data_IF_770126814086
#
_entry.id   IF_770126814086
#
_cell.length_a   1.000
_cell.length_b   1.000
_cell.length_c   1.000
_cell.angle_alpha   90.00
_cell.angle_beta   90.00
_cell.angle_gamma   90.00
#
_symmetry.space_group_name_H-M   'P 1'
#
loop_
_entity.id
_entity.type
_entity.pdbx_description
1 polymer ?
#
# COMPACT_ATOMS: atom_id res chain seq x y z
N UNK A 1 6.56 -19.50 29.99
CA UNK A 1 5.51 -19.76 28.72
C UNK A 1 6.21 -18.94 28.15
N UNK A 2 6.96 -18.58 26.68
CA UNK A 2 7.35 -17.89 25.99
C UNK A 2 6.28 -17.37 25.07
N UNK A 3 6.04 -15.58 25.21
CA UNK A 3 5.06 -15.29 24.66
C UNK A 3 5.27 -14.21 24.00
N UNK A 4 6.85 -13.95 24.24
CA UNK A 4 7.02 -12.84 23.32
C UNK A 4 7.21 -12.49 21.82
N UNK A 5 7.55 -13.69 21.17
CA UNK A 5 7.56 -13.54 19.67
C UNK A 5 6.14 -13.68 18.87
N UNK A 6 5.11 -14.30 19.58
CA UNK A 6 4.00 -14.96 18.99
C UNK A 6 3.08 -13.45 18.54
N UNK A 7 2.88 -12.34 19.74
CA UNK A 7 1.62 -11.15 19.49
C UNK A 7 3.18 -10.18 18.60
N UNK A 8 4.03 -10.61 17.78
CA UNK A 8 4.62 -9.62 17.39
C UNK A 8 4.45 -10.03 16.05
N UNK A 9 4.15 -11.20 15.65
CA UNK A 9 3.14 -11.44 14.03
C UNK A 9 1.84 -10.78 14.17
N UNK A 10 0.88 -10.81 15.35
CA UNK A 10 -0.24 -10.00 15.34
C UNK A 10 -0.58 -8.67 14.40
N UNK A 11 0.71 -7.95 14.50
CA UNK A 11 1.02 -6.32 14.43
C UNK A 11 1.01 -6.54 12.80
N UNK A 12 1.13 -7.52 11.86
CA UNK A 12 1.34 -7.79 10.86
C UNK A 12 -0.79 -7.33 10.07
N UNK A 13 -1.34 -7.56 10.88
CA UNK A 13 -2.73 -7.11 10.72
C UNK A 13 -3.63 -5.63 10.72
N UNK A 14 -2.42 -4.85 11.20
CA UNK A 14 -2.91 -3.41 10.58
C UNK A 14 -2.40 -3.54 9.17
N UNK A 15 -1.04 -3.80 8.99
CA UNK A 15 -0.39 -3.98 7.43
C UNK A 15 -1.33 -4.25 6.45
N UNK A 16 -2.34 -5.52 6.91
CA UNK A 16 -3.19 -6.15 6.00
C UNK A 16 -4.74 -5.15 5.71
N UNK A 17 -5.29 -4.58 7.17
CA UNK A 17 -6.08 -4.14 6.67
C UNK A 17 -5.74 -2.39 5.99
N UNK A 18 -4.80 -2.07 6.30
CA UNK A 18 -4.28 -0.77 4.73
C UNK A 18 -4.04 -1.06 3.64
N UNK A 19 -3.36 -2.29 3.31
CA UNK A 19 -3.58 -3.17 1.84
C UNK A 19 -5.16 -2.96 1.96
N UNK A 20 -6.05 -4.08 2.26
CA UNK A 20 -7.27 -4.24 1.77
C UNK A 20 -8.40 -2.67 1.63
N UNK A 21 -7.93 -1.47 2.36
CA UNK A 21 -8.62 -0.35 2.09
C UNK A 21 -8.06 0.01 0.71
N UNK A 22 -6.82 0.14 0.19
CA UNK A 22 -6.22 0.22 -0.82
C UNK A 22 -6.59 -0.32 -1.84
N UNK A 23 -7.01 -1.33 -1.40
CA UNK A 23 -7.59 -2.07 -2.92
C UNK A 23 -9.16 -2.13 -3.48
N UNK A 24 -9.67 -1.67 -1.97
CA UNK A 24 -11.22 -1.77 -2.05
C UNK A 24 -11.40 0.24 -2.62
N UNK A 25 -10.25 1.10 -2.91
CA UNK A 25 -10.56 2.04 -2.76
C UNK A 25 -10.15 1.93 -4.12
N UNK A 26 -9.34 1.28 -5.14
CA UNK A 26 -8.58 1.43 -6.39
C UNK A 26 -9.62 0.45 -7.32
N UNK A 27 -10.78 -0.54 -6.74
CA UNK A 27 -11.64 -1.19 -7.26
C UNK A 27 -12.87 0.26 -7.70
N UNK A 28 -13.04 0.80 -6.99
CA UNK A 28 -13.89 2.20 -6.61
C UNK A 28 -13.35 2.93 -7.93
N UNK A 29 -12.10 3.38 -8.22
CA UNK A 29 -10.91 3.79 -9.36
C UNK A 29 -11.35 2.88 -10.60
N UNK A 30 -12.00 2.10 -10.61
CA UNK A 30 -11.71 1.16 -11.42
C UNK A 30 -10.29 0.18 -12.48
N UNK A 31 -9.19 0.36 -10.83
CA UNK A 31 -8.24 -0.10 -10.79
C UNK A 31 -8.14 -1.56 -9.98
N UNK A 32 -8.95 -2.55 -10.79
CA UNK A 32 -8.92 -4.07 -10.11
C UNK A 32 -7.97 -5.05 -10.08
N UNK A 33 -6.44 -3.88 -11.10
CA UNK A 33 -5.09 -5.27 -10.93
C UNK A 33 -4.54 -5.33 -9.84
N UNK A 34 -3.72 -6.44 -10.06
CA UNK A 34 -2.69 -6.99 -8.98
C UNK A 34 -1.68 -5.70 -8.44
N UNK A 35 -1.39 -5.13 -7.55
CA UNK A 35 -0.52 -4.01 -6.88
C UNK A 35 0.16 -4.96 -6.07
N UNK A 36 1.50 -4.27 -6.12
CA UNK A 36 2.24 -4.73 -5.09
C UNK A 36 2.38 -3.32 -4.00
N UNK A 37 2.28 -3.76 -2.37
CA UNK A 37 2.45 -3.13 -1.30
C UNK A 37 3.45 -3.39 -0.25
N UNK A 38 4.20 -2.67 -0.34
CA UNK A 38 5.86 -3.03 -0.11
C UNK A 38 5.65 -2.51 2.25
N UNK A 39 6.48 -3.36 2.65
CA UNK A 39 6.39 -2.89 4.32
C UNK A 39 7.57 -2.17 4.09
N UNK A 40 7.80 -1.28 5.35
CA UNK A 40 6.76 -0.85 6.31
C UNK A 40 5.90 0.11 5.30
N UNK A 41 4.29 -0.13 5.71
CA UNK A 41 3.39 0.69 5.30
C UNK A 41 3.46 2.21 5.79
N UNK A 42 4.63 2.88 4.87
CA UNK A 42 4.45 4.78 5.54
C UNK A 42 3.13 5.36 5.09
N UNK A 43 3.52 6.63 5.25
CA UNK A 43 2.49 7.11 4.48
C UNK A 43 2.33 7.77 2.94
N UNK A 44 3.75 7.52 2.51
CA UNK A 44 4.51 7.91 1.34
C UNK A 44 3.39 6.46 0.66
N UNK A 45 4.12 5.66 0.88
CA UNK A 45 3.74 4.35 0.33
C UNK A 45 2.23 4.29 -0.19
N UNK A 46 1.26 4.26 0.60
CA UNK A 46 0.43 3.99 1.32
C UNK A 46 -0.44 5.71 -0.07
N UNK A 47 -0.07 6.38 0.11
CA UNK A 47 -0.88 7.67 -1.07
C UNK A 47 -0.52 7.95 -2.16
N UNK A 48 1.20 7.32 -2.38
CA UNK A 48 0.99 6.95 -4.02
C UNK A 48 0.65 5.78 -4.63
N UNK A 49 0.09 4.63 -3.54
CA UNK A 49 -0.52 3.43 -4.03
C UNK A 49 -2.20 3.69 -4.01
N UNK A 50 -2.81 4.70 -3.84
CA UNK A 50 -4.51 5.19 -3.65
C UNK A 50 -4.29 5.52 -5.29
N UNK A 51 -3.37 5.20 -6.21
CA UNK A 51 -3.76 6.08 -7.89
C UNK A 51 -4.79 7.25 -8.07
N UNK A 52 -4.94 8.25 -7.58
CA UNK A 52 -5.92 9.28 -7.61
C UNK A 52 -5.54 9.70 -9.29
N UNK A 53 -6.84 10.79 -9.17
CA UNK A 53 -6.26 11.94 -10.04
C UNK A 53 -5.14 12.36 -9.98
N UNK A 54 -4.46 13.01 -9.11
CA UNK A 54 -3.87 13.76 -8.67
C UNK A 54 -1.94 13.05 -8.78
N UNK A 55 -2.20 11.03 -8.02
CA UNK A 55 -1.32 10.55 -8.46
C UNK A 55 -1.08 10.37 -9.87
N UNK A 56 -2.38 10.24 -10.75
CA UNK A 56 -2.10 10.50 -12.62
C UNK A 56 -1.34 11.46 -13.06
N UNK A 57 -1.87 12.68 -12.52
CA UNK A 57 -1.14 14.00 -12.78
C UNK A 57 0.51 14.37 -12.17
N UNK A 58 0.51 13.14 -11.45
CA UNK A 58 1.91 13.73 -11.00
C UNK A 58 2.85 12.82 -11.43
N UNK A 59 2.53 11.28 -11.48
CA UNK A 59 3.28 10.19 -12.07
C UNK A 59 3.26 10.11 -13.77
N UNK A 60 4.41 10.66 -14.75
CA UNK A 60 4.06 10.50 -15.73
C UNK A 60 3.73 9.01 -16.82
N UNK A 61 4.12 8.32 -16.59
CA UNK A 61 4.58 7.00 -16.95
C UNK A 61 4.18 5.77 -16.42
N UNK A 62 3.78 5.21 -14.94
CA UNK A 62 3.62 4.28 -14.32
C UNK A 62 2.48 4.30 -13.27
N UNK A 63 1.37 4.81 -13.39
CA UNK A 63 0.12 5.11 -12.32
C UNK A 63 0.02 3.91 -11.66
N UNK A 64 0.12 2.49 -12.03
CA UNK A 64 -0.17 1.32 -10.88
C UNK A 64 0.23 1.00 -10.32
N UNK A 65 1.46 0.71 -9.83
CA UNK A 65 2.82 0.57 -9.50
C UNK A 65 4.09 1.37 -9.37
N UNK A 66 3.75 2.70 -8.80
CA UNK A 66 4.69 4.17 -8.45
C UNK A 66 5.65 2.95 -7.17
N UNK A 67 6.73 3.07 -6.76
CA UNK A 67 7.50 2.94 -6.04
C UNK A 67 7.96 4.42 -5.82
N UNK A 68 7.93 4.91 -4.95
CA UNK A 68 8.91 6.23 -4.53
C UNK A 68 10.57 5.97 -4.27
N UNK A 69 11.51 6.24 -5.28
CA UNK A 69 12.89 6.30 -5.01
C UNK A 69 13.58 6.79 -3.91
N UNK A 70 14.28 5.59 -2.92
CA UNK A 70 14.55 6.11 -1.39
C UNK A 70 13.58 5.26 -0.36
N UNK A 71 12.75 4.68 -0.96
CA UNK A 71 11.79 4.09 -0.14
C UNK A 71 12.50 2.53 0.41
N UNK A 72 13.59 2.59 0.56
CA UNK A 72 14.27 0.61 0.71
C UNK A 72 12.97 0.09 1.32
#
# INVERSE_FOLDING_TARGET
KGIGEPPFVLGISAFFALKQACMAYREQQGLSNYFTFNSPATVERLRMTCADEFTRRACSNDHENFQVKGSF
#
